data_IF_416635993948
#
_entry.id   IF_416635993948
#
_cell.length_a   1.000
_cell.length_b   1.000
_cell.length_c   1.000
_cell.angle_alpha   90.00
_cell.angle_beta   90.00
_cell.angle_gamma   90.00
#
_symmetry.space_group_name_H-M   'P 1'
#
loop_
_entity.id
_entity.type
_entity.pdbx_description
1 polymer ?
#
# COMPACT_ATOMS: atom_id res chain seq x y z
N UNK A 1 -7.53 19.17 14.69
CA UNK A 1 -6.34 18.46 13.95
C UNK A 1 -6.22 20.03 12.68
N UNK A 2 -5.11 20.32 12.68
CA UNK A 2 -4.60 21.02 11.17
C UNK A 2 -4.06 20.29 10.34
N UNK A 3 -5.08 19.59 9.21
CA UNK A 3 -4.55 18.66 8.58
C UNK A 3 -3.85 19.37 6.83
N UNK A 4 -3.04 19.19 6.87
CA UNK A 4 -2.31 19.65 5.38
C UNK A 4 -3.04 18.80 4.15
N UNK A 5 -3.43 19.35 2.63
CA UNK A 5 -4.24 18.40 2.07
C UNK A 5 -3.16 17.05 1.81
N UNK A 6 -2.06 17.03 1.83
CA UNK A 6 -1.57 15.72 1.73
C UNK A 6 -1.36 15.01 2.64
N UNK A 7 -2.23 15.40 3.68
CA UNK A 7 -2.03 14.78 5.18
C UNK A 7 -3.90 13.98 4.75
N UNK A 8 -4.62 14.91 4.36
CA UNK A 8 -5.94 14.11 4.07
C UNK A 8 -6.10 13.47 2.71
N UNK A 9 -5.32 13.66 2.12
CA UNK A 9 -5.18 12.34 1.11
C UNK A 9 -4.72 11.17 1.30
N UNK A 10 -3.79 11.01 2.49
CA UNK A 10 -3.47 9.71 2.93
C UNK A 10 -4.45 9.25 3.73
N UNK A 11 -5.10 9.98 4.79
CA UNK A 11 -6.29 9.25 4.80
C UNK A 11 -7.38 8.43 3.76
N UNK A 12 -7.47 9.14 2.39
CA UNK A 12 -8.33 8.33 1.71
C UNK A 12 -7.40 7.49 1.37
N UNK A 13 -6.18 6.97 1.70
CA UNK A 13 -5.53 5.65 1.02
C UNK A 13 -6.06 4.53 2.38
N UNK A 14 -6.12 5.09 3.65
CA UNK A 14 -7.14 4.28 4.91
C UNK A 14 -8.27 3.93 4.63
N UNK A 15 -9.27 4.60 4.29
CA UNK A 15 -10.35 4.15 3.65
C UNK A 15 -10.78 3.47 2.38
N UNK A 16 -9.85 3.71 1.82
CA UNK A 16 -9.66 2.73 0.37
C UNK A 16 -9.36 1.31 0.80
N UNK A 17 -8.11 1.37 1.72
CA UNK A 17 -7.32 -0.04 1.59
C UNK A 17 -8.13 -0.60 3.23
N UNK A 18 -9.19 0.12 3.67
CA UNK A 18 -10.27 -0.53 4.44
C UNK A 18 -11.32 -1.43 3.82
N UNK A 19 -11.54 -0.23 3.06
CA UNK A 19 -12.95 -1.10 1.89
C UNK A 19 -12.20 -2.50 1.04
N UNK A 20 -11.03 -2.27 1.00
CA UNK A 20 -10.94 -3.24 -0.14
C UNK A 20 -10.48 -4.45 0.65
N UNK A 21 -9.86 -4.49 1.89
CA UNK A 21 -9.74 -5.95 2.96
C UNK A 21 -11.00 -6.52 3.23
N UNK A 22 -11.78 -5.59 3.75
CA UNK A 22 -13.41 -5.83 3.83
C UNK A 22 -13.97 -6.73 2.47
N UNK A 23 -13.74 -5.94 1.22
CA UNK A 23 -14.01 -7.25 0.08
C UNK A 23 -13.16 -8.34 -0.14
N UNK A 24 -11.88 -8.36 0.35
CA UNK A 24 -11.03 -9.73 0.00
C UNK A 24 -11.44 -10.42 1.36
N UNK A 25 -12.10 -9.77 2.54
CA UNK A 25 -12.48 -10.66 3.31
C UNK A 25 -13.86 -11.72 3.16
N UNK A 26 -14.57 -10.79 2.19
CA UNK A 26 -15.71 -11.71 1.95
C UNK A 26 -15.85 -12.53 0.71
N UNK A 27 -13.88 -13.22 0.21
CA UNK A 27 -13.62 -13.45 -0.96
C UNK A 27 -13.35 -13.18 -2.40
N UNK A 28 -14.18 -11.95 -2.45
CA UNK A 28 -13.71 -11.06 -3.73
C UNK A 28 -11.89 -11.00 -4.01
N UNK A 29 -11.70 -11.03 -5.49
CA UNK A 29 -10.29 -11.17 -5.75
C UNK A 29 -9.97 -9.82 -6.28
N UNK A 30 -9.14 -9.03 -5.96
CA UNK A 30 -8.78 -6.79 -5.87
C UNK A 30 -8.90 -6.65 -6.84
N UNK A 31 -9.09 -5.62 -7.32
CA UNK A 31 -9.18 -5.19 -8.59
C UNK A 31 -7.58 -4.15 -8.60
N UNK A 32 -7.34 -3.32 -9.42
CA UNK A 32 -6.07 -2.43 -9.55
C UNK A 32 -6.50 -1.80 -8.41
N UNK A 33 -6.92 -0.47 -8.13
CA UNK A 33 -6.51 0.65 -7.23
C UNK A 33 -7.26 0.14 -5.42
N UNK A 34 -7.59 -1.30 -5.59
CA UNK A 34 -7.62 -2.16 -4.52
C UNK A 34 -6.18 -2.71 -4.21
N UNK A 35 -5.92 -3.48 -5.09
CA UNK A 35 -4.69 -3.53 -4.61
C UNK A 35 -3.34 -2.66 -4.52
N UNK A 36 -3.61 -1.46 -5.21
CA UNK A 36 -2.72 -0.27 -4.27
C UNK A 36 -2.67 0.26 -3.10
N UNK A 37 -4.23 0.38 -3.28
CA UNK A 37 -4.64 0.68 -1.56
C UNK A 37 -3.69 0.49 -0.63
N UNK A 38 -4.34 -1.47 -0.33
CA UNK A 38 -3.56 -2.20 0.45
C UNK A 38 -2.22 -1.98 0.39
N UNK A 39 -1.66 -2.04 -0.40
CA UNK A 39 -0.33 -2.21 -0.36
C UNK A 39 0.78 -0.98 0.29
N UNK A 40 -0.50 0.81 -0.35
CA UNK A 40 0.06 1.88 0.07
C UNK A 40 0.03 2.26 1.41
N UNK A 41 -1.50 1.70 2.22
CA UNK A 41 -1.12 1.60 3.45
C UNK A 41 -0.20 1.02 4.46
N UNK A 42 -0.05 -0.10 3.65
CA UNK A 42 1.22 -1.29 4.91
C UNK A 42 2.01 -0.07 4.94
N UNK A 43 2.42 0.69 3.56
CA UNK A 43 3.93 1.11 3.66
C UNK A 43 4.01 2.21 4.33
N UNK A 44 2.72 2.69 4.38
CA UNK A 44 2.57 4.12 5.75
C UNK A 44 2.53 3.30 6.93
N UNK A 45 1.82 2.51 7.14
CA UNK A 45 1.95 2.02 8.61
C UNK A 45 3.30 1.20 8.91
N UNK A 46 3.89 0.69 7.91
CA UNK A 46 5.29 0.67 8.58
C UNK A 46 6.05 1.41 8.79
N UNK A 47 6.22 2.40 8.00
CA UNK A 47 6.65 3.60 8.07
C UNK A 47 6.89 4.30 9.85
N UNK A 48 5.37 4.13 9.83
CA UNK A 48 4.71 4.63 10.92
C UNK A 48 5.30 3.41 12.42
N UNK A 49 5.64 2.72 12.35
CA UNK A 49 6.12 1.45 13.13
C UNK A 49 7.52 1.68 12.93
N UNK A 50 8.24 2.37 12.53
CA UNK A 50 10.04 2.52 12.75
C UNK A 50 10.86 1.25 11.75
N UNK A 51 10.48 1.12 10.75
CA UNK A 51 10.94 -0.11 9.70
C UNK A 51 11.67 1.07 8.97
N UNK A 52 12.53 0.45 7.79
CA UNK A 52 13.77 1.04 7.56
C UNK A 52 12.79 1.31 5.94
N UNK A 53 13.09 2.45 5.24
CA UNK A 53 12.61 2.36 3.46
C UNK A 53 12.89 0.97 2.95
N UNK A 54 14.15 0.15 3.33
CA UNK A 54 15.35 -1.01 2.71
C UNK A 54 14.01 -2.30 3.13
N UNK A 55 13.51 -2.35 4.25
CA UNK A 55 12.73 -3.53 5.02
C UNK A 55 11.25 -3.70 4.13
N UNK A 56 10.63 -1.93 3.75
CA UNK A 56 9.47 -1.93 3.28
C UNK A 56 9.72 -2.09 1.90
N UNK A 57 10.63 -1.46 0.88
CA UNK A 57 11.19 -2.21 -0.45
C UNK A 57 10.38 -3.80 -0.50
N UNK A 58 11.01 -4.49 0.38
CA UNK A 58 11.02 -6.00 0.49
C UNK A 58 9.56 -6.85 0.52
N UNK A 59 8.89 -6.19 1.80
CA UNK A 59 7.67 -6.51 2.63
C UNK A 59 6.41 -6.12 1.77
N UNK A 60 6.65 -4.79 1.20
CA UNK A 60 5.87 -4.47 0.20
C UNK A 60 5.27 -5.95 -0.84
N UNK A 61 6.48 -6.26 -1.05
CA UNK A 61 6.38 -7.31 -2.25
C UNK A 61 5.41 -9.04 -1.76
N UNK A 62 5.25 -8.54 -0.44
CA UNK A 62 4.53 -9.85 0.40
C UNK A 62 3.08 -9.64 0.80
N UNK A 63 2.80 -8.42 0.35
CA UNK A 63 1.54 -8.18 0.87
C UNK A 63 0.38 -8.90 0.47
N UNK A 64 0.41 -9.11 -0.75
CA UNK A 64 -1.14 -9.77 -1.86
C UNK A 64 0.08 -10.53 -2.89
N UNK A 65 -0.42 -11.94 -2.78
CA UNK A 65 -0.49 -12.45 -4.12
C UNK A 65 -1.12 -12.70 -5.49
N UNK A 66 -0.48 -12.97 -6.51
CA UNK A 66 -2.03 -13.42 -7.29
C UNK A 66 -2.80 -13.97 -7.24
N UNK A 67 -2.74 -14.85 -6.10
CA UNK A 67 -3.82 -15.19 -6.23
C UNK A 67 -5.30 -14.31 -5.55
N UNK A 68 -4.70 -13.10 -4.69
CA UNK A 68 -5.78 -12.64 -3.82
C UNK A 68 -6.29 -11.15 -4.69
N UNK A 69 -5.57 -11.26 -5.97
CA UNK A 69 -6.36 -9.91 -7.36
C UNK A 69 -6.71 -10.37 -8.31
N UNK A 70 -7.32 -9.79 -9.15
CA UNK A 70 -7.82 -10.30 -10.32
C UNK A 70 -7.01 -10.77 -11.53
N UNK A 71 -6.99 -11.47 -12.29
CA UNK A 71 -6.20 -11.64 -13.68
C UNK A 71 -6.01 -10.27 -14.39
N UNK A 72 -4.68 -9.97 -15.06
CA UNK A 72 -4.34 -9.06 -14.67
C UNK A 72 -3.46 -7.65 -13.83
N UNK A 73 -4.03 -7.90 -13.36
CA UNK A 73 -3.90 -7.25 -11.99
C UNK A 73 -1.94 -6.79 -11.98
N UNK A 74 -1.62 -8.37 -11.15
CA UNK A 74 0.13 -8.23 -11.24
C UNK A 74 0.96 -7.30 -12.54
N UNK A 75 0.56 -7.91 -13.28
CA UNK A 75 1.15 -7.26 -14.49
C UNK A 75 0.87 -5.90 -14.69
N UNK A 76 -0.06 -4.98 -14.13
CA UNK A 76 -0.09 -3.62 -14.53
C UNK A 76 0.38 -3.12 -13.23
N UNK A 77 0.48 -3.46 -12.17
CA UNK A 77 1.65 -2.92 -11.07
C UNK A 77 2.90 -3.24 -11.01
N UNK A 78 3.53 -2.53 -11.88
CA UNK A 78 4.83 -2.20 -12.13
C UNK A 78 5.68 -1.92 -10.66
N UNK A 79 4.88 -0.74 -10.12
CA UNK A 79 5.40 -0.24 -9.15
C UNK A 79 4.37 0.24 -8.29
N UNK A 80 4.53 0.53 -6.70
CA UNK A 80 4.01 1.51 -6.15
C UNK A 80 4.63 2.11 -5.22
N UNK A 81 4.49 3.64 -5.57
CA UNK A 81 5.48 4.71 -4.81
C UNK A 81 4.41 5.40 -3.47
N UNK A 82 5.13 5.14 -2.29
CA UNK A 82 4.01 6.05 -0.98
C UNK A 82 5.11 6.80 -0.61
N UNK A 83 5.15 8.31 -0.12
CA UNK A 83 5.85 9.00 0.61
C UNK A 83 5.12 8.89 2.04
N UNK A 84 6.22 8.38 3.34
CA UNK A 84 5.77 8.22 4.52
C UNK A 84 6.62 8.55 5.27
N UNK A 85 5.91 9.32 6.66
CA UNK A 85 6.99 9.93 7.39
C UNK A 85 7.64 8.99 8.68
N UNK A 86 8.68 8.43 8.20
CA UNK A 86 9.46 7.58 8.86
C UNK A 86 10.11 8.71 10.77
N UNK A 87 10.53 7.57 11.36
CA UNK A 87 11.00 8.68 12.15
C UNK A 87 12.65 9.58 11.94
N UNK A 88 12.57 9.45 11.12
CA UNK A 88 13.81 10.18 10.65
C UNK A 88 13.51 10.91 9.51
N UNK A 89 12.15 11.59 9.14
CA UNK A 89 11.69 12.26 8.32
C UNK A 89 10.71 11.81 6.78
N UNK A 90 10.64 12.22 6.39
CA UNK A 90 9.69 11.87 5.08
C UNK A 90 10.65 11.32 4.26
N UNK A 91 10.28 10.01 3.28
CA UNK A 91 10.76 9.27 2.79
C UNK A 91 9.94 8.94 1.59
N UNK A 92 10.23 9.06 0.11
CA UNK A 92 9.74 8.13 -0.76
C UNK A 92 10.22 6.70 -0.85
N UNK A 93 9.45 5.72 -0.36
CA UNK A 93 9.19 3.87 -0.31
C UNK A 93 8.63 3.70 -2.14
N UNK A 94 9.59 3.37 -2.56
CA UNK A 94 9.44 2.57 -4.14
C UNK A 94 9.37 0.44 -4.13
N UNK A 95 8.14 -0.06 -3.82
CA UNK A 95 8.06 -0.98 -4.01
C UNK A 95 7.96 -1.70 -5.86
N UNK A 96 9.29 -2.48 -6.14
CA UNK A 96 8.72 -2.64 -7.52
C UNK A 96 8.23 -4.52 -7.70
N UNK A 97 7.68 -4.85 -8.59
CA UNK A 97 6.72 -6.19 -8.87
C UNK A 97 5.89 -6.29 -7.32
N UNK A 98 4.90 -5.66 -6.66
CA UNK A 98 4.66 -5.47 -5.43
C UNK A 98 3.78 -6.76 -5.45
N UNK A 99 3.02 -7.66 -6.16
CA UNK A 99 2.40 -9.09 -6.36
C UNK A 99 3.05 -9.92 -7.54
N UNK A 100 3.26 -11.06 -6.33
CA UNK A 100 4.06 -12.19 -7.59
C UNK A 100 2.90 -13.83 -7.42
#
# INVERSE_FOLDING_TARGET
MHLLPREQEKLMIVVAADLARRRQARGLRLNFPEAVAIISYELIEGARDGRTVADLMSYGTTLLSRDDVMEGVPEMIHDVQVEATFPDGTKLVTVHDPIR
#
